data_IF_426508925919
#
_entry.id   IF_426508925919
#
_cell.length_a   1.000
_cell.length_b   1.000
_cell.length_c   1.000
_cell.angle_alpha   90.00
_cell.angle_beta   90.00
_cell.angle_gamma   90.00
#
_symmetry.space_group_name_H-M   'P 1'
#
loop_
_entity.id
_entity.type
_entity.pdbx_description
1 polymer ?
#
# COMPACT_ATOMS: atom_id res chain seq x y z
N UNK A 1 24.88 8.45 -5.14
CA UNK A 1 24.28 8.95 -5.04
C UNK A 1 23.77 8.90 -5.07
N UNK A 2 23.32 9.20 -5.16
CA UNK A 2 22.79 9.50 -5.66
C UNK A 2 21.45 9.47 -5.57
N UNK A 3 21.35 9.81 -6.08
CA UNK A 3 20.67 9.86 -5.83
C UNK A 3 19.92 9.64 -5.68
N UNK A 4 20.07 9.49 -5.81
CA UNK A 4 18.87 8.28 -5.34
C UNK A 4 17.64 8.51 -4.76
N UNK A 5 17.84 10.01 -3.86
CA UNK A 5 16.58 10.30 -3.48
C UNK A 5 15.29 10.39 -3.68
N UNK A 6 15.38 10.82 -5.01
CA UNK A 6 13.92 11.44 -5.76
C UNK A 6 12.63 11.08 -5.07
N UNK A 7 12.76 9.82 -4.68
CA UNK A 7 11.62 9.68 -3.46
C UNK A 7 12.11 8.75 -2.47
N UNK A 8 10.91 8.76 -1.42
CA UNK A 8 11.20 7.94 -0.03
C UNK A 8 10.51 6.87 -0.58
N UNK A 9 11.74 5.33 -0.21
CA UNK A 9 10.83 4.18 0.40
C UNK A 9 9.57 4.40 1.47
N UNK A 10 8.56 3.67 0.83
CA UNK A 10 7.80 3.13 2.28
C UNK A 10 8.40 3.30 3.97
N UNK A 11 7.72 3.87 4.37
CA UNK A 11 8.27 3.57 5.91
C UNK A 11 7.52 2.48 6.24
N UNK A 12 7.94 1.33 6.42
CA UNK A 12 6.69 0.45 7.49
C UNK A 12 7.39 -0.17 8.48
N UNK A 13 6.97 -0.31 9.98
CA UNK A 13 7.05 -0.68 11.46
C UNK A 13 7.47 -1.92 11.44
N UNK A 14 6.09 -2.24 10.29
CA UNK A 14 5.98 -4.11 11.19
C UNK A 14 5.50 -4.63 9.69
N UNK A 15 6.00 -5.67 9.30
CA UNK A 15 6.23 -6.49 7.85
C UNK A 15 6.40 -8.25 8.74
N UNK A 16 4.85 -8.82 8.37
CA UNK A 16 4.89 -9.99 8.84
C UNK A 16 4.59 -11.08 7.61
N UNK A 17 5.07 -11.53 7.28
CA UNK A 17 4.52 -12.82 6.03
C UNK A 17 3.92 -13.51 6.42
N UNK A 18 2.52 -14.22 6.17
CA UNK A 18 1.80 -14.81 6.34
C UNK A 18 1.55 -15.82 5.46
N UNK A 19 2.04 -15.55 4.21
CA UNK A 19 1.76 -16.62 3.34
C UNK A 19 2.18 -16.17 1.71
N UNK A 20 2.93 -16.97 0.79
CA UNK A 20 3.20 -16.26 -0.34
C UNK A 20 3.32 -17.62 -1.72
N UNK A 21 2.95 -16.92 -2.57
CA UNK A 21 3.89 -18.28 -3.83
C UNK A 21 4.26 -17.52 -4.73
N UNK A 22 3.97 -17.95 -6.40
CA UNK A 22 4.84 -17.32 -7.28
C UNK A 22 4.36 -16.07 -7.33
N UNK A 23 2.90 -16.18 -7.55
CA UNK A 23 1.91 -15.10 -8.11
C UNK A 23 1.08 -14.48 -7.36
N UNK A 24 1.51 -14.41 -5.74
CA UNK A 24 0.64 -13.83 -4.96
C UNK A 24 1.39 -13.79 -3.82
N UNK A 25 1.45 -13.15 -2.89
CA UNK A 25 1.42 -12.85 -1.30
C UNK A 25 0.49 -12.14 -0.61
N UNK A 26 0.40 -12.60 0.64
CA UNK A 26 -0.23 -12.10 1.91
C UNK A 26 0.33 -11.67 2.80
N UNK A 27 0.34 -10.57 3.36
CA UNK A 27 1.27 -9.62 4.60
C UNK A 27 0.25 -9.13 5.31
N UNK A 28 0.79 -9.16 6.81
CA UNK A 28 0.22 -7.84 7.46
C UNK A 28 1.47 -7.29 7.46
N UNK A 29 0.70 -5.92 7.44
CA UNK A 29 1.84 -4.62 7.20
C UNK A 29 1.41 -3.53 8.89
N UNK A 30 2.09 -3.05 9.86
CA UNK A 30 1.30 -1.79 10.79
C UNK A 30 2.24 -1.07 9.99
N UNK A 31 1.71 0.96 10.14
CA UNK A 31 2.23 1.67 9.97
C UNK A 31 2.00 2.83 11.27
N UNK A 32 3.16 3.00 11.56
CA UNK A 32 2.73 3.84 13.29
C UNK A 32 2.89 4.91 12.30
N UNK A 33 2.48 5.59 13.80
CA UNK A 33 2.54 6.96 13.20
C UNK A 33 3.38 7.72 12.36
N UNK A 34 2.90 8.43 11.84
CA UNK A 34 3.98 9.66 11.00
C UNK A 34 4.11 8.59 9.93
N UNK A 35 3.53 7.17 9.54
CA UNK A 35 4.31 6.18 8.62
C UNK A 35 3.37 6.26 7.18
N UNK A 36 3.67 6.32 6.15
CA UNK A 36 2.91 5.62 5.13
C UNK A 36 3.38 4.35 3.63
N UNK A 37 2.66 4.12 2.64
CA UNK A 37 2.75 3.66 1.47
C UNK A 37 3.21 5.32 0.64
N UNK A 38 4.03 5.40 0.01
CA UNK A 38 3.96 6.94 -1.10
C UNK A 38 3.15 6.36 -2.41
N UNK A 39 2.62 7.48 -2.86
CA UNK A 39 2.16 6.72 -4.42
C UNK A 39 2.50 6.02 -4.95
N UNK A 40 2.38 4.87 -5.39
CA UNK A 40 2.47 4.14 -6.62
C UNK A 40 1.91 3.17 -7.29
N UNK A 41 2.22 2.66 -8.08
CA UNK A 41 1.13 1.47 -8.87
C UNK A 41 2.02 0.14 -9.41
N UNK A 42 1.38 -0.86 -9.19
CA UNK A 42 1.74 -2.46 -9.65
C UNK A 42 0.45 -2.47 -11.18
N UNK A 43 1.68 -2.78 -12.00
CA UNK A 43 1.52 -3.26 -13.20
C UNK A 43 0.36 -4.65 -13.80
N UNK A 44 0.56 -5.13 -13.14
CA UNK A 44 0.10 -7.01 -13.27
C UNK A 44 -1.01 -7.36 -11.67
N UNK A 45 -0.71 -7.04 -10.49
CA UNK A 45 -1.75 -7.03 -9.18
C UNK A 45 -2.54 -6.53 -8.68
N UNK A 46 -3.46 -7.12 -7.95
CA UNK A 46 -4.26 -6.33 -7.22
C UNK A 46 -3.87 -5.89 -5.90
N UNK A 47 -3.87 -5.35 -5.08
CA UNK A 47 -3.88 -4.77 -4.07
C UNK A 47 -5.16 -5.07 -3.15
N UNK A 48 -5.40 -6.13 -1.90
CA UNK A 48 -6.56 -6.33 -1.41
C UNK A 48 -6.34 -5.97 0.02
N UNK A 49 -6.76 -5.05 0.90
CA UNK A 49 -6.85 -4.60 1.87
C UNK A 49 -7.45 -4.78 3.28
N UNK A 50 -7.73 -5.07 4.16
CA UNK A 50 -8.56 -5.63 5.41
C UNK A 50 -7.63 -4.47 6.46
N UNK A 51 -8.48 -3.98 7.03
CA UNK A 51 -8.10 -3.31 8.33
C UNK A 51 -7.74 -3.77 9.37
N UNK A 52 -6.99 -4.16 10.45
CA UNK A 52 -7.05 -4.90 11.61
C UNK A 52 -7.18 -4.12 12.76
N UNK A 53 -6.50 -2.58 12.78
CA UNK A 53 -6.23 -1.85 14.05
C UNK A 53 -6.26 -0.38 13.37
N UNK A 54 -6.87 0.49 13.91
CA UNK A 54 -7.10 1.36 13.88
C UNK A 54 -8.05 1.85 12.19
N UNK A 55 -7.87 2.82 11.79
CA UNK A 55 -8.41 3.32 10.32
C UNK A 55 -7.31 3.40 9.31
N UNK A 56 -7.69 2.54 8.53
CA UNK A 56 -6.68 2.64 7.09
C UNK A 56 -7.37 3.55 6.00
N UNK A 57 -6.52 4.22 5.70
CA UNK A 57 -6.95 5.56 4.68
C UNK A 57 -5.97 4.76 2.96
N UNK A 58 -6.60 4.25 1.92
CA UNK A 58 -5.92 4.17 1.16
C UNK A 58 -6.61 4.94 -0.47
N UNK A 59 -6.04 5.61 -0.74
CA UNK A 59 -6.24 6.97 -1.97
C UNK A 59 -5.86 6.29 -3.23
N UNK A 60 -6.98 6.67 -3.82
CA UNK A 60 -6.70 6.14 -5.34
C UNK A 60 -6.54 7.31 -6.27
N UNK A 61 -6.05 7.22 -7.69
CA UNK A 61 -5.84 8.47 -8.62
C UNK A 61 -7.50 7.68 -10.47
N UNK A 62 -7.25 6.70 -10.11
CA UNK A 62 -8.17 6.38 -11.36
C UNK A 62 -8.98 4.83 -11.30
N UNK A 63 -10.45 5.36 -10.94
CA UNK A 63 -10.57 6.58 -10.42
C UNK A 63 -10.30 7.60 -8.86
N UNK A 64 -10.42 8.55 -8.77
CA UNK A 64 -9.77 9.55 -7.55
C UNK A 64 -10.72 8.70 -6.90
N UNK A 65 -10.75 8.14 -5.39
CA UNK A 65 -11.29 8.13 -4.55
C UNK A 65 -10.62 7.77 -3.62
N UNK A 66 -10.96 7.66 -1.97
CA UNK A 66 -10.58 7.95 -0.93
C UNK A 66 -11.29 6.73 -0.11
N UNK A 67 -10.92 5.82 0.29
CA UNK A 67 -11.36 4.52 0.86
C UNK A 67 -10.37 4.84 2.58
N UNK A 68 -11.68 4.87 3.59
CA UNK A 68 -11.53 5.06 4.99
C UNK A 68 -12.09 3.55 5.74
N UNK A 69 -11.18 2.86 6.41
CA UNK A 69 -11.12 1.35 6.34
C UNK A 69 -11.49 1.72 7.81
N UNK A 70 -12.38 1.11 8.80
CA UNK A 70 -12.37 0.25 9.85
C UNK A 70 -12.08 -0.62 10.07
N UNK A 71 -11.93 -1.16 11.41
CA UNK A 71 -11.68 -2.91 11.49
C UNK A 71 -12.49 -3.69 10.76
N UNK A 72 -12.05 -4.21 9.88
CA UNK A 72 -12.88 -5.47 9.57
C UNK A 72 -13.08 -4.94 8.38
N UNK A 73 -13.33 -3.87 7.67
CA UNK A 73 -13.79 -2.96 5.94
C UNK A 73 -12.19 -3.55 5.27
N UNK A 74 -12.73 -3.35 4.10
CA UNK A 74 -12.23 -3.62 3.13
C UNK A 74 -12.62 -2.99 1.86
N UNK A 75 -10.89 -2.65 1.12
CA UNK A 75 -11.23 -2.42 -0.38
C UNK A 75 -9.82 -3.10 -1.01
N UNK A 76 -10.09 -2.67 -2.62
CA UNK A 76 -9.40 -3.64 -3.29
C UNK A 76 -9.03 -2.24 -4.22
N UNK A 77 -7.47 -2.26 -4.79
CA UNK A 77 -7.06 -1.61 -5.74
C UNK A 77 -6.22 -2.08 -6.85
N UNK A 78 -7.09 -1.82 -8.15
CA UNK A 78 -6.75 -2.76 -9.26
C UNK A 78 -5.39 -2.49 -10.15
N UNK A 79 -4.71 -3.51 -10.79
CA UNK A 79 -3.63 -3.07 -11.52
C UNK A 79 -3.68 -1.38 -12.20
N UNK A 80 -2.60 -0.77 -12.31
CA UNK A 80 -2.58 0.77 -12.99
C UNK A 80 -2.68 1.63 -12.42
N UNK A 81 -3.67 1.63 -11.01
CA UNK A 81 -3.95 2.12 -10.36
C UNK A 81 -3.47 2.82 -9.08
N UNK A 82 -2.85 4.15 -9.49
CA UNK A 82 -1.46 4.70 -8.40
C UNK A 82 -2.80 5.13 -6.68
N UNK A 83 -1.78 4.68 -5.79
CA UNK A 83 -2.72 4.54 -4.95
C UNK A 83 -1.73 4.82 -3.67
N UNK A 84 -2.17 5.31 -2.36
CA UNK A 84 -1.40 5.85 -1.58
C UNK A 84 -2.05 5.86 -0.11
N UNK A 85 -0.83 5.02 0.94
CA UNK A 85 -1.91 4.02 1.70
C UNK A 85 -1.26 4.80 3.22
N UNK A 86 -2.20 5.37 3.88
CA UNK A 86 -1.39 5.61 5.40
C UNK A 86 -2.41 5.44 6.35
N UNK A 87 -2.42 5.84 8.14
CA UNK A 87 -3.49 5.58 8.91
C UNK A 87 -4.34 6.97 8.71
N UNK A 88 -5.30 7.10 9.28
CA UNK A 88 -6.29 8.31 9.42
C UNK A 88 -5.59 9.44 10.14
N UNK A 89 -5.63 10.44 9.47
CA UNK A 89 -4.29 11.62 10.16
C UNK A 89 -3.18 11.33 10.64
N UNK A 90 -2.80 10.04 9.86
CA UNK A 90 -1.32 9.57 9.67
C UNK A 90 -0.98 9.05 11.05
N UNK A 91 -1.93 8.56 11.92
CA UNK A 91 -2.48 7.27 13.18
C UNK A 91 -1.76 6.25 12.64
N UNK A 92 -1.41 5.56 13.33
CA UNK A 92 -1.18 4.24 13.60
C UNK A 92 -2.02 3.39 12.97
N UNK A 93 -1.88 2.34 11.91
CA UNK A 93 -2.65 1.52 11.06
C UNK A 93 -2.49 0.17 11.03
N UNK A 94 -2.69 -1.04 11.29
CA UNK A 94 -2.44 -2.62 10.51
C UNK A 94 -3.66 -3.29 10.19
N UNK A 95 -2.92 -3.31 9.14
CA UNK A 95 -4.09 -4.30 8.02
C UNK A 95 -3.44 -5.62 6.95
N UNK A 96 -4.11 -6.33 6.90
CA UNK A 96 -4.00 -7.33 6.05
C UNK A 96 -3.46 -7.29 4.58
N UNK A 97 -2.89 -7.77 3.83
CA UNK A 97 -2.62 -7.04 2.53
C UNK A 97 -3.00 -8.37 1.67
N UNK A 98 -3.31 -8.47 0.59
CA UNK A 98 -3.23 -9.57 0.16
C UNK A 98 -2.87 -8.90 -1.73
N UNK A 99 -1.57 -9.33 -2.13
CA UNK A 99 -1.51 -9.28 -3.53
C UNK A 99 -0.91 -10.09 -4.70
N UNK A 100 -1.88 -9.91 -5.59
CA UNK A 100 -2.06 -11.08 -6.85
C UNK A 100 -3.50 -10.83 -7.27
N UNK A 101 -3.27 -11.31 -8.34
CA UNK A 101 -2.38 -12.80 -8.77
C UNK A 101 -1.57 -11.65 -10.42
N UNK A 102 -0.48 -12.27 -10.11
CA UNK A 102 0.68 -12.00 -10.81
C UNK A 102 1.77 -11.67 -10.74
N UNK A 103 2.68 -11.48 -11.65
CA UNK A 103 4.00 -10.94 -11.13
C UNK A 103 4.15 -9.20 -10.62
N UNK A 104 4.73 -9.63 -9.22
CA UNK A 104 4.71 -8.31 -8.03
C UNK A 104 6.04 -6.92 -8.87
N UNK A 105 5.49 -6.11 -9.05
CA UNK A 105 6.48 -4.74 -9.00
C UNK A 105 5.44 -3.77 -8.00
N UNK A 106 6.22 -2.69 -8.31
CA UNK A 106 5.75 -1.72 -7.36
C UNK A 106 6.72 -0.07 -8.69
N UNK A 107 5.81 0.48 -8.47
CA UNK A 107 6.46 1.45 -9.73
C UNK A 107 5.64 3.14 -9.16
N UNK A 108 7.12 3.52 -8.31
CA UNK A 108 6.88 4.79 -7.71
C UNK A 108 6.22 5.91 -8.44
N UNK A 109 5.26 7.06 -8.14
CA UNK A 109 4.90 8.34 -9.21
C UNK A 109 4.78 9.38 -8.99
N UNK A 110 5.76 9.34 -9.62
CA UNK A 110 6.41 11.67 -9.77
C UNK A 110 8.02 10.82 -9.11
N UNK A 111 8.05 10.06 -8.31
CA UNK A 111 9.48 9.80 -7.49
C UNK A 111 10.71 10.19 -8.84
N UNK A 112 10.52 9.92 -10.04
CA UNK A 112 11.74 9.81 -10.63
C UNK A 112 11.89 10.98 -11.23
N UNK A 113 10.53 12.10 -11.30
CA UNK A 113 10.70 12.97 -11.79
C UNK A 113 11.53 13.94 -11.48
N UNK A 114 12.32 14.30 -12.16
CA UNK A 114 13.64 15.35 -11.69
C UNK A 114 13.31 16.62 -12.75
#
# INVERSE_FOLDING_TARGET
>A
MMQVKKYLPATISGRELIMEGTDMRVQVLTLDEGESIPWHFHSEITDYFVCLEGTLVVETKAPSNTHLLDVGERCSVSPMNAHYVHGLEMSKAKFLILQGVGVYDNIPVGAHKV
#
